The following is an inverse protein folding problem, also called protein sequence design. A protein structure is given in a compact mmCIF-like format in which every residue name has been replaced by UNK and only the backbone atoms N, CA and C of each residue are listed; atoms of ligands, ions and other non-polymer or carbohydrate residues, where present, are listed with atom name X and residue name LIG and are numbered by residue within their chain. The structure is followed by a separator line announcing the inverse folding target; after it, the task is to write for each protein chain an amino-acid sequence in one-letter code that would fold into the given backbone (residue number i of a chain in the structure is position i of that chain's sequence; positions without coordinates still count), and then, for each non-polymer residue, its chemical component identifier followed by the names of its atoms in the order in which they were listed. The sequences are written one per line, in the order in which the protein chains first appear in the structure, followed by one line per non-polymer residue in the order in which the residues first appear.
data_IF_778638416906
#
_entry.id   IF_778638416906
#
_cell.length_a   1.000
_cell.length_b   1.000
_cell.length_c   1.000
_cell.angle_alpha   90.00
_cell.angle_beta   90.00
_cell.angle_gamma   90.00
#
_symmetry.space_group_name_H-M   'P 1'
#
loop_
_entity.id
_entity.type
_entity.pdbx_description
1 polymer ?
#
# COMPACT_ATOMS: atom_id res chain seq x y z
N UNK A 1 -3.93 -21.81 -5.85
CA UNK A 1 -5.11 -20.83 -5.83
C UNK A 1 -4.75 -19.31 -7.30
N UNK A 2 -5.45 -19.64 -7.87
CA UNK A 2 -5.52 -18.56 -9.44
C UNK A 2 -6.33 -16.99 -9.14
N UNK A 3 -5.27 -16.09 -8.73
CA UNK A 3 -5.69 -14.63 -8.66
C UNK A 3 -5.82 -14.36 -9.98
N UNK A 4 -7.87 -14.06 -10.76
CA UNK A 4 -7.91 -13.58 -11.91
C UNK A 4 -7.04 -12.36 -12.37
N UNK A 5 -6.36 -11.81 -13.13
CA UNK A 5 -5.63 -10.48 -13.40
C UNK A 5 -6.61 -10.23 -14.53
N UNK A 6 -6.17 -8.94 -14.93
CA UNK A 6 -7.46 -8.42 -15.86
C UNK A 6 -6.13 -7.23 -17.07
N UNK A 7 -5.50 -8.38 -17.68
CA UNK A 7 -3.84 -7.89 -18.41
C UNK A 7 -4.08 -6.44 -19.67
N UNK A 8 -5.48 -6.72 -20.00
CA UNK A 8 -5.91 -5.15 -20.85
C UNK A 8 -5.67 -3.93 -20.36
N UNK A 9 -6.96 -3.95 -19.06
CA UNK A 9 -6.94 -2.57 -18.07
C UNK A 9 -5.34 -2.33 -17.05
N UNK A 10 -4.89 -3.51 -17.17
CA UNK A 10 -3.79 -3.23 -16.20
C UNK A 10 -2.41 -2.23 -17.26
N UNK A 11 -2.45 -3.30 -18.29
CA UNK A 11 -1.20 -2.62 -19.18
C UNK A 11 -1.98 -1.31 -19.65
N UNK A 12 -2.99 -0.68 -20.14
CA UNK A 12 -3.81 0.28 -20.37
C UNK A 12 -3.59 1.33 -19.16
N UNK A 13 -3.67 0.88 -17.85
CA UNK A 13 -3.31 1.74 -16.86
C UNK A 13 -2.07 2.28 -17.12
N UNK A 14 -0.88 1.36 -17.30
CA UNK A 14 0.81 1.58 -17.10
C UNK A 14 1.05 2.04 -17.81
N UNK A 15 0.39 2.07 -19.57
CA UNK A 15 0.98 3.27 -21.20
C UNK A 15 0.26 4.10 -20.78
N UNK A 16 -0.78 4.62 -19.73
CA UNK A 16 -1.41 5.86 -19.90
C UNK A 16 -0.46 6.37 -18.51
N UNK A 17 -0.18 5.59 -17.14
CA UNK A 17 0.83 6.27 -16.52
C UNK A 17 2.46 6.78 -17.06
N UNK A 18 2.85 5.99 -17.71
CA UNK A 18 4.02 6.41 -18.69
C UNK A 18 3.97 7.74 -19.55
N UNK A 19 3.15 7.37 -20.16
CA UNK A 19 2.67 9.14 -20.88
C UNK A 19 2.62 10.03 -19.80
N UNK A 20 2.11 9.94 -18.94
CA UNK A 20 2.40 11.21 -17.98
C UNK A 20 2.96 11.62 -17.30
N UNK A 21 3.81 10.29 -16.83
CA UNK A 21 5.28 10.39 -16.03
C UNK A 21 6.26 10.99 -17.15
N UNK A 22 6.08 11.69 -18.33
CA UNK A 22 7.38 12.26 -19.24
C UNK A 22 6.28 14.20 -18.68
N UNK A 23 5.84 14.40 -17.95
CA UNK A 23 5.04 15.73 -17.89
C UNK A 23 5.37 15.49 -16.55
N UNK A 24 5.47 14.76 -15.69
CA UNK A 24 6.10 15.16 -14.07
C UNK A 24 7.91 15.50 -13.90
N UNK A 25 7.43 16.28 -12.71
CA UNK A 25 8.57 16.42 -12.30
C UNK A 25 9.19 15.82 -10.73
N UNK A 26 8.32 15.22 -10.24
CA UNK A 26 8.42 14.58 -8.64
C UNK A 26 7.27 13.16 -8.70
N UNK A 27 7.29 12.42 -8.25
CA UNK A 27 6.63 11.07 -7.95
C UNK A 27 6.90 10.83 -6.40
N UNK A 28 5.29 10.94 -6.19
CA UNK A 28 5.02 10.22 -4.83
C UNK A 28 4.71 9.24 -4.80
N UNK A 29 5.40 7.77 -4.65
CA UNK A 29 5.08 6.65 -4.25
C UNK A 29 4.66 6.20 -3.02
N UNK A 30 3.31 5.61 -3.34
CA UNK A 30 2.43 5.22 -2.13
C UNK A 30 2.25 3.86 -2.27
N UNK A 31 2.84 3.34 -0.64
CA UNK A 31 2.57 2.02 -0.65
C UNK A 31 1.83 2.05 0.65
N UNK A 32 1.34 0.19 0.55
CA UNK A 32 0.62 -0.15 2.10
C UNK A 32 1.91 -0.63 2.94
N UNK A 33 1.56 0.02 4.28
CA UNK A 33 3.06 0.15 5.40
C UNK A 33 2.63 -1.46 5.98
N UNK A 34 1.53 -2.31 5.58
CA UNK A 34 1.21 -3.43 6.32
C UNK A 34 1.98 -4.85 4.90
N UNK A 35 2.34 -4.68 4.32
CA UNK A 35 2.94 -5.16 3.01
C UNK A 35 3.95 -4.11 1.60
N UNK A 36 5.06 -3.64 2.60
CA UNK A 36 6.01 -2.57 1.95
C UNK A 36 6.80 -2.84 0.42
N UNK A 37 7.02 -4.10 0.63
CA UNK A 37 7.27 -4.88 -0.57
C UNK A 37 6.26 -5.51 -1.43
N UNK A 38 5.81 -6.02 -1.52
CA UNK A 38 4.58 -6.49 -2.27
C UNK A 38 3.98 -5.09 -3.31
N UNK A 39 3.72 -4.33 -2.40
CA UNK A 39 3.05 -3.08 -2.84
C UNK A 39 3.94 -1.66 -3.40
N UNK A 40 5.26 -3.17 -4.02
CA UNK A 40 6.32 -1.78 -4.35
C UNK A 40 5.94 -2.69 -6.25
N UNK A 41 5.99 -1.25 -6.93
CA UNK A 41 5.55 -1.85 -8.60
C UNK A 41 7.15 -1.99 -9.09
N UNK A 42 7.67 -3.48 -9.74
CA UNK A 42 8.69 -2.93 -10.10
C UNK A 42 9.40 -2.36 -10.90
N UNK A 43 8.80 -1.31 -11.96
CA UNK A 43 8.99 -1.08 -12.71
C UNK A 43 9.15 0.58 -12.31
N UNK A 44 8.76 0.77 -10.93
CA UNK A 44 8.89 1.97 -10.76
C UNK A 44 10.66 3.09 -10.17
N UNK A 45 11.58 2.20 -10.39
CA UNK A 45 12.68 2.90 -10.31
C UNK A 45 13.14 2.95 -12.05
N UNK A 46 12.49 2.32 -12.63
CA UNK A 46 12.87 2.86 -13.98
C UNK A 46 11.78 4.18 -14.20
N UNK A 47 10.84 4.10 -14.50
CA UNK A 47 9.40 5.07 -14.59
C UNK A 47 10.73 6.66 -13.90
N UNK A 48 10.64 6.78 -12.62
CA UNK A 48 11.19 7.89 -11.89
C UNK A 48 12.87 8.16 -12.51
N UNK A 49 13.42 6.97 -12.91
CA UNK A 49 14.59 7.55 -13.25
C UNK A 49 15.31 8.62 -12.66
N UNK A 50 15.73 9.65 -12.96
CA UNK A 50 16.45 11.07 -12.38
C UNK A 50 15.53 11.68 -11.77
N UNK A 51 14.21 11.54 -11.69
CA UNK A 51 13.17 12.54 -11.14
C UNK A 51 13.12 12.10 -9.31
N UNK A 52 12.63 13.49 -8.79
CA UNK A 52 12.43 13.64 -7.17
C UNK A 52 11.76 12.43 -6.90
N UNK A 53 12.21 11.38 -5.85
CA UNK A 53 11.21 10.54 -5.25
C UNK A 53 10.42 10.74 -4.10
N UNK A 54 9.38 10.32 -3.91
CA UNK A 54 8.96 10.83 -1.61
C UNK A 54 8.22 9.44 -1.96
N UNK A 55 9.02 8.21 -1.16
CA UNK A 55 8.51 7.23 -0.63
C UNK A 55 7.15 7.50 0.44
N UNK A 56 6.20 6.98 0.61
CA UNK A 56 5.14 7.04 1.50
C UNK A 56 4.50 5.59 1.73
N UNK A 57 4.96 5.42 3.39
CA UNK A 57 4.16 4.37 3.52
C UNK A 57 3.16 4.21 4.43
N UNK A 58 1.60 4.09 3.53
CA UNK A 58 0.41 4.74 4.28
C UNK A 58 -0.22 3.23 4.61
N UNK A 59 -1.21 3.79 5.99
CA UNK A 59 -2.11 3.13 6.52
C UNK A 59 -0.89 2.54 7.94
N UNK A 60 -0.20 3.67 8.44
CA UNK A 60 1.18 3.51 9.83
C UNK A 60 0.61 2.95 11.02
N UNK A 61 -1.06 3.51 11.00
CA UNK A 61 -1.80 2.84 12.29
C UNK A 61 -1.92 1.31 12.49
N UNK A 62 -1.99 0.43 11.04
CA UNK A 62 -2.32 -0.55 10.97
C UNK A 62 -0.90 -1.13 11.23
N UNK A 63 0.24 -0.89 11.96
CA UNK A 63 1.41 -1.75 12.40
C UNK A 63 1.96 -1.46 13.44
N UNK A 64 2.69 -1.82 13.92
CA UNK A 64 2.90 -1.50 15.32
C UNK A 64 4.31 -0.45 15.26
N UNK A 65 4.71 0.23 16.41
CA UNK A 65 5.66 1.25 16.56
C UNK A 65 7.08 0.40 15.94
N UNK A 66 7.45 -0.86 16.72
CA UNK A 66 8.74 -1.43 16.52
C UNK A 66 8.60 -2.24 14.97
N UNK A 67 7.54 -2.41 14.62
CA UNK A 67 7.94 -2.66 13.24
C UNK A 67 8.00 -1.69 12.44
N UNK A 68 6.80 -0.28 12.59
CA UNK A 68 7.36 0.82 11.81
C UNK A 68 9.25 1.24 11.87
N UNK A 69 9.55 1.12 12.95
CA UNK A 69 11.12 1.50 12.92
C UNK A 69 11.90 0.13 12.39
N UNK A 70 11.46 -0.78 12.56
CA UNK A 70 12.40 -1.89 11.76
C UNK A 70 12.44 -1.52 10.05
N UNK A 71 11.18 -0.95 9.63
CA UNK A 71 11.22 -0.59 8.21
C UNK A 71 11.40 0.64 7.87
N UNK A 72 11.68 1.46 8.47
CA UNK A 72 12.40 2.86 8.73
C UNK A 72 14.12 2.79 8.59
N UNK A 73 14.62 1.75 9.55
CA UNK A 73 16.18 1.43 9.17
C UNK A 73 16.27 0.48 8.27
N UNK A 74 15.29 -0.42 7.71
CA UNK A 74 15.96 -1.27 6.00
C UNK A 74 15.74 -0.11 4.96
N UNK A 75 14.59 0.93 5.04
CA UNK A 75 14.52 1.52 3.85
C UNK A 75 15.89 2.64 3.77
N UNK A 76 16.08 2.97 5.23
CA UNK A 76 17.59 4.06 4.97
C UNK A 76 18.97 3.33 4.71
N UNK A 77 18.91 2.24 5.23
CA UNK A 77 20.00 0.96 4.45
C UNK A 77 20.13 0.90 3.05
N UNK A 78 18.47 0.46 2.11
CA UNK A 78 18.25 1.02 1.32
C UNK A 78 18.70 1.97 0.44
N UNK A 79 18.60 3.08 0.83
CA UNK A 79 19.48 4.64 0.53
C UNK A 79 17.74 5.36 0.01
N UNK A 80 16.65 4.59 0.75
CA UNK A 80 15.31 5.29 0.79
C UNK A 80 15.00 6.32 2.28
N UNK A 81 14.28 7.04 2.00
CA UNK A 81 13.70 7.52 3.04
C UNK A 81 12.19 7.83 2.99
N UNK A 82 11.93 6.68 3.99
CA UNK A 82 9.66 6.52 4.44
C UNK A 82 9.25 7.43 4.86
N UNK A 83 8.67 7.87 4.43
CA UNK A 83 7.44 8.69 4.97
C UNK A 83 6.04 7.89 5.55
N UNK A 84 5.57 7.38 7.02
CA UNK A 84 5.08 7.05 7.40
C UNK A 84 3.78 7.70 7.51
N UNK A 85 2.67 7.54 6.78
CA UNK A 85 1.11 8.46 6.98
C UNK A 85 0.14 7.54 6.91
N UNK A 86 -1.09 8.28 7.94
CA UNK A 86 -2.39 8.22 7.77
C UNK A 86 -3.20 8.56 7.10
N UNK A 87 -2.95 8.58 6.25
CA UNK A 87 -3.80 9.34 4.98
C UNK A 87 -5.20 9.16 5.38
N UNK A 88 -5.97 8.62 6.13
CA UNK A 88 -7.40 8.74 6.35
C UNK A 88 -7.46 9.59 7.52
N UNK A 89 -6.74 9.91 8.66
CA UNK A 89 -6.49 10.70 9.75
C UNK A 89 -6.12 11.86 9.44
N UNK A 90 -4.91 11.95 8.65
CA UNK A 90 -4.09 12.97 8.06
C UNK A 90 -2.60 13.06 8.66
N UNK A 91 -2.53 11.96 9.78
CA UNK A 91 -0.80 11.89 10.32
C UNK A 91 0.67 11.57 9.26
N UNK A 92 1.36 12.22 9.70
CA UNK A 92 2.26 12.09 8.97
C UNK A 92 2.81 13.13 7.65
N UNK A 93 1.44 13.47 7.45
CA UNK A 93 0.96 13.53 5.85
C UNK A 93 2.21 15.24 5.33
N UNK A 94 2.30 16.06 6.23
CA UNK A 94 2.99 17.13 7.01
C UNK A 94 4.80 17.12 5.89
N UNK A 95 4.83 15.76 6.70
CA UNK A 95 5.79 15.48 6.05
C UNK A 95 6.46 15.25 4.88
N UNK A 96 5.18 14.71 4.17
CA UNK A 96 5.18 14.42 2.62
C UNK A 96 5.11 15.65 2.13
N UNK A 97 4.63 16.28 2.43
CA UNK A 97 3.98 17.67 1.93
C UNK A 97 5.80 18.57 2.34
N UNK A 98 6.57 18.29 2.65
CA UNK A 98 8.24 19.54 2.95
C UNK A 98 8.63 18.42 1.63
N UNK A 99 8.92 17.39 1.92
CA UNK A 99 9.66 16.16 1.25
C UNK A 99 9.25 16.51 -0.08
N UNK A 100 8.19 16.96 -0.88
CA UNK A 100 7.76 17.49 -1.85
C UNK A 100 7.76 18.46 -2.65
N UNK A 101 7.99 19.55 -1.49
CA UNK A 101 7.99 20.94 -2.15
C UNK A 101 9.62 20.87 -2.36
N UNK A 102 10.78 20.30 -1.48
CA UNK A 102 12.21 20.12 -1.20
C UNK A 102 12.84 19.38 -2.60
N UNK A 103 11.92 18.25 -2.96
CA UNK A 103 12.65 17.69 -4.35
C UNK A 103 11.86 18.43 -5.53
N UNK A 104 10.75 19.74 -5.36
CA UNK A 104 10.31 20.59 -6.02
C UNK A 104 11.27 21.98 -6.95
N UNK A 105 11.70 22.36 -5.08
CA UNK A 105 12.97 23.16 -5.38
C UNK A 105 14.11 22.82 -5.54
N UNK A 106 14.81 21.95 -6.04
CA UNK A 106 16.12 21.38 -6.35
C UNK A 106 15.62 21.09 -7.65
N UNK A 107 14.49 20.86 -8.45
CA UNK A 107 14.07 20.79 -10.08
C UNK A 107 14.23 21.78 -10.15
N UNK A 108 13.43 22.99 -9.45
CA UNK A 108 13.37 24.54 -9.87
C UNK A 108 14.64 25.26 -10.15
N UNK A 109 15.17 24.79 -9.00
CA UNK A 109 17.31 25.05 -8.96
C UNK A 109 17.89 24.90 -10.30
N UNK A 110 17.73 23.43 -10.24
CA UNK A 110 18.48 22.94 -11.63
C UNK A 110 18.04 23.53 -12.96
N UNK A 111 16.28 24.02 -13.01
CA UNK A 111 15.94 24.82 -14.56
C UNK A 111 16.55 26.07 -14.58
N UNK A 112 17.03 27.06 -13.31
CA UNK A 112 17.36 28.11 -13.31
C UNK A 112 18.97 28.25 -13.82
N UNK A 113 19.69 27.20 -13.45
CA UNK A 113 21.21 26.60 -13.34
C UNK A 113 20.94 26.63 -14.80
N UNK A 114 20.12 26.35 -15.80
CA UNK A 114 20.25 25.99 -17.20
C UNK A 114 19.64 27.18 -18.00
N UNK A 115 19.53 28.58 -17.56
CA UNK A 115 18.73 29.84 -18.00
C UNK A 115 17.55 29.25 -17.71
N UNK A 116 16.19 28.78 -17.10
CA UNK A 116 15.27 28.70 -17.54
C UNK A 116 14.25 29.40 -16.19
N UNK A 117 13.18 29.41 -16.66
CA UNK A 117 12.50 30.59 -15.65
C UNK A 117 11.44 29.24 -14.80
N UNK A 118 11.69 29.34 -13.63
CA UNK A 118 10.73 28.40 -12.72
C UNK A 118 9.47 28.18 -12.92
N UNK A 119 8.73 27.34 -12.83
CA UNK A 119 7.23 27.16 -12.81
C UNK A 119 6.63 25.91 -11.76
N UNK A 120 5.29 25.74 -11.52
CA UNK A 120 4.53 24.85 -10.40
C UNK A 120 5.41 23.63 -10.77
N UNK A 121 5.70 22.87 -9.60
CA UNK A 121 6.12 21.88 -9.45
C UNK A 121 5.23 20.37 -10.10
N UNK A 122 5.12 19.86 -10.66
CA UNK A 122 4.51 18.82 -11.62
C UNK A 122 4.57 17.40 -10.20
N UNK A 123 3.44 16.84 -9.73
CA UNK A 123 3.97 16.02 -9.35
C UNK A 123 2.75 14.79 -9.30
N UNK A 124 2.66 13.38 -9.27
CA UNK A 124 2.11 12.41 -9.46
C UNK A 124 2.20 11.53 -8.25
N UNK A 125 1.03 11.40 -7.59
CA UNK A 125 0.71 10.27 -7.17
C UNK A 125 0.64 8.80 -7.51
N UNK A 126 1.48 7.46 -7.44
CA UNK A 126 1.82 6.20 -8.20
C UNK A 126 1.58 4.80 -6.57
N UNK A 127 1.11 3.86 -7.30
CA UNK A 127 0.46 3.11 -6.02
C UNK A 127 -0.36 2.02 -6.92
N UNK A 128 -0.36 1.25 -6.28
CA UNK A 128 -1.20 -0.04 -6.28
C UNK A 128 -2.86 0.51 -5.92
N UNK A 129 -4.02 -0.15 -6.56
CA UNK A 129 -5.31 0.45 -5.98
C UNK A 129 -5.13 0.24 -4.91
N UNK A 130 -6.27 1.22 -3.96
CA UNK A 130 -6.71 1.07 -2.41
C UNK A 130 -5.77 1.65 -1.24
N UNK A 131 -4.41 1.69 -2.20
CA UNK A 131 -2.84 2.07 -0.83
C UNK A 131 -3.06 3.81 -0.25
N UNK A 132 -4.48 4.00 -0.60
CA UNK A 132 -4.51 5.70 -0.06
C UNK A 132 -4.26 6.74 -1.06
N UNK A 133 -3.93 6.20 -2.21
CA UNK A 133 -3.51 7.86 -2.71
C UNK A 133 -4.43 8.50 -2.98
N UNK A 134 -5.90 8.85 -3.22
CA UNK A 134 -6.81 9.51 -3.27
C UNK A 134 -7.44 10.25 -2.01
N UNK A 135 -6.90 9.53 -1.20
CA UNK A 135 -6.88 9.85 0.92
C UNK A 135 -5.85 10.81 1.17
N UNK A 136 -4.71 10.95 0.37
CA UNK A 136 -3.20 11.01 0.80
C UNK A 136 -3.22 12.81 -0.20
N UNK A 137 -3.84 12.99 -1.19
CA UNK A 137 -4.42 13.96 -1.91
C UNK A 137 -4.79 14.71 -1.66
N UNK A 138 -6.44 14.32 -0.92
CA UNK A 138 -7.06 15.15 -0.28
C UNK A 138 -6.63 15.74 0.84
N UNK A 139 -5.76 14.80 1.55
CA UNK A 139 -5.11 15.56 2.81
C UNK A 139 -4.03 16.49 3.00
N UNK A 140 -3.17 16.67 1.69
CA UNK A 140 -2.11 17.37 1.12
C UNK A 140 -2.98 18.31 0.60
N UNK A 141 -4.01 18.92 -0.35
CA UNK A 141 -4.94 19.39 -0.39
C UNK A 141 -5.60 20.47 1.15
N UNK A 142 -6.15 19.63 1.70
CA UNK A 142 -6.68 20.26 3.34
C UNK A 142 -8.07 20.53 2.42
N UNK A 143 -8.50 19.57 1.78
CA UNK A 143 -10.47 19.30 1.26
C UNK A 143 -10.42 18.09 0.80
N UNK A 144 -11.68 17.67 0.19
CA UNK A 144 -12.26 16.96 -0.45
C UNK A 144 -11.87 17.21 -1.93
N UNK A 145 -11.41 16.73 -2.88
CA UNK A 145 -11.06 17.45 -4.39
C UNK A 145 -11.35 15.81 -5.18
N UNK A 146 -10.61 15.16 -4.53
CA UNK A 146 -10.82 13.42 -5.13
C UNK A 146 -11.81 12.55 -4.89
N UNK A 147 -12.81 11.44 -4.83
CA UNK A 147 -13.29 10.26 -4.94
C UNK A 147 -12.33 9.59 -4.04
N UNK A 148 -12.29 9.19 -3.01
CA UNK A 148 -11.57 8.30 -1.88
C UNK A 148 -13.08 7.66 -1.50
N UNK A 149 -12.81 5.88 -1.74
CA UNK A 149 -13.22 5.00 -1.07
C UNK A 149 -12.81 3.58 -1.78
N UNK A 150 -12.88 3.04 -1.09
CA UNK A 150 -12.41 1.14 -0.33
C UNK A 150 -13.01 0.28 -2.02
N UNK A 151 -12.68 0.82 -3.02
CA UNK A 151 -13.36 0.29 -4.42
C UNK A 151 -12.91 0.46 -5.23
N UNK A 152 -11.88 -0.98 -5.98
CA UNK A 152 -11.20 -0.97 -7.03
C UNK A 152 -11.49 0.48 -8.27
N UNK A 153 -11.20 0.57 -9.05
CA UNK A 153 -11.54 1.67 -9.76
C UNK A 153 -12.30 2.69 -9.60
N UNK A 154 -12.18 3.30 -8.88
CA UNK A 154 -12.65 4.62 -8.35
C UNK A 154 -12.11 5.94 -8.68
N UNK A 155 -10.66 6.27 -8.97
CA UNK A 155 -9.99 6.62 -9.73
C UNK A 155 -10.04 6.54 -11.05
N UNK A 156 -10.88 6.71 -11.99
CA UNK A 156 -10.84 6.25 -13.35
C UNK A 156 -10.23 6.99 -14.43
N UNK A 157 -10.09 8.27 -14.42
CA UNK A 157 -9.56 9.44 -15.17
C UNK A 157 -8.06 10.26 -14.05
N UNK A 158 -7.08 9.85 -15.23
CA UNK A 158 -6.05 11.38 -14.52
C UNK A 158 -6.87 12.55 -14.44
N UNK A 159 -6.12 13.69 -13.09
CA UNK A 159 -7.11 15.00 -12.76
C UNK A 159 -5.99 15.14 -12.45
N UNK A 160 -5.35 16.50 -12.98
CA UNK A 160 -4.44 17.39 -12.25
C UNK A 160 -5.20 18.40 -11.44
N UNK A 161 -4.66 18.33 -10.08
CA UNK A 161 -5.43 19.12 -9.13
C UNK A 161 -4.29 20.68 -8.63
N UNK A 162 -4.55 21.20 -8.52
CA UNK A 162 -3.18 22.45 -8.05
C UNK A 162 -3.53 22.76 -6.23
N UNK A 163 -2.54 22.61 -5.92
CA UNK A 163 -2.10 22.18 -4.20
C UNK A 163 -2.03 24.14 -3.53
N UNK A 164 -1.13 24.10 -4.63
CA UNK A 164 -0.85 25.73 -4.42
C UNK A 164 0.07 26.67 -6.07
N UNK A 165 0.73 27.51 -5.58
CA UNK A 165 1.76 27.72 -6.70
C UNK A 165 2.29 27.65 -7.02
N UNK A 166 2.80 26.76 -6.05
CA UNK A 166 4.39 25.89 -5.79
C UNK A 166 4.05 24.77 -6.86
N UNK A 167 3.34 23.67 -6.33
CA UNK A 167 2.52 21.99 -7.06
C UNK A 167 1.51 22.05 -7.56
N UNK A 168 1.75 21.56 -8.59
CA UNK A 168 0.43 20.49 -9.25
C UNK A 168 0.35 19.27 -9.17
N UNK A 169 -0.67 18.19 -8.60
CA UNK A 169 -0.85 17.04 -8.21
C UNK A 169 -1.69 16.33 -9.16
N UNK A 170 -1.20 15.73 -9.85
CA UNK A 170 -1.65 14.40 -10.64
C UNK A 170 -2.54 13.09 -9.70
N UNK A 171 -3.67 13.27 -9.90
CA UNK A 171 -4.38 11.66 -9.32
C UNK A 171 -4.29 10.52 -10.60
N UNK A 172 -3.69 10.19 -9.76
CA UNK A 172 -3.80 9.12 -11.18
C UNK A 172 -4.35 7.47 -10.60
N UNK A 173 -4.66 6.39 -11.65
CA UNK A 173 -5.12 5.17 -11.26
C UNK A 173 -4.50 4.52 -10.42
N UNK A 174 -4.55 3.75 -9.77
CA UNK A 174 -3.71 2.28 -9.01
C UNK A 174 -3.18 1.60 -10.40
N UNK A 175 -1.81 1.30 -9.99
CA UNK A 175 -1.29 0.57 -11.22
C UNK A 175 -0.63 -0.77 -10.58
N UNK A 176 -0.58 -1.77 -11.35
CA UNK A 176 -0.35 -3.51 -10.82
C UNK A 176 0.27 -3.67 -12.06
N UNK A 177 1.54 -4.75 -11.77
CA UNK A 177 2.16 -5.20 -12.36
C UNK A 177 1.41 -6.20 -13.41
N UNK A 178 1.89 -6.17 -15.12
CA UNK A 178 1.31 -7.30 -15.90
C UNK A 178 1.70 -9.12 -15.07
N UNK A 179 2.53 -9.12 -14.16
CA UNK A 179 3.17 -10.51 -13.55
C UNK A 179 3.52 -10.26 -12.35
N UNK A 180 2.22 -10.64 -11.30
CA UNK A 180 3.26 -10.84 -9.51
C UNK A 180 3.63 -12.34 -9.88
N UNK A 181 5.13 -12.01 -9.71
CA UNK A 181 5.80 -13.16 -9.28
C UNK A 181 5.78 -14.43 -8.64
N UNK A 182 5.30 -13.90 -7.30
CA UNK A 182 4.77 -14.84 -6.16
C UNK A 182 3.14 -15.09 -6.56
N UNK A 183 2.65 -16.49 -5.74
CA UNK A 183 1.19 -16.06 -5.36
C UNK A 183 1.28 -15.85 -3.88
N UNK A 184 1.49 -15.86 -3.09
CA UNK A 184 1.94 -15.47 -1.65
C UNK A 184 1.63 -13.88 -1.72
N UNK A 185 2.56 -12.94 -2.62
CA UNK A 185 2.36 -11.64 -2.45
C UNK A 185 1.18 -11.30 -3.46
N UNK A 186 0.33 -12.10 -4.30
CA UNK A 186 -0.66 -11.63 -4.87
C UNK A 186 -2.24 -11.87 -3.56
N UNK A 187 -2.14 -12.98 -2.54
CA UNK A 187 -2.66 -13.40 -1.43
C UNK A 187 -2.33 -11.86 -0.39
N UNK A 188 -1.57 -11.23 -0.11
CA UNK A 188 -1.17 -10.01 0.28
C UNK A 188 -2.20 -9.10 0.26
N UNK A 189 -1.83 -8.96 -1.33
CA UNK A 189 -2.67 -7.91 -1.85
C UNK A 189 -4.09 -7.92 -1.92
N UNK A 190 -4.92 -8.96 -1.93
CA UNK A 190 -6.42 -9.48 -1.79
C UNK A 190 -6.19 -9.38 -0.28
N UNK A 191 -5.47 -9.81 0.69
CA UNK A 191 -6.46 -9.33 2.13
C UNK A 191 -5.87 -8.21 2.80
N UNK A 192 -5.04 -7.30 1.89
CA UNK A 192 -4.78 -5.80 2.24
C UNK A 192 -6.15 -5.01 1.66
N UNK A 193 -6.38 -5.58 0.28
CA UNK A 193 -7.72 -5.01 -0.37
C UNK A 193 -6.84 -4.04 -1.76
N UNK A 194 -5.74 -4.33 -1.93
CA UNK A 194 -4.85 -4.00 -3.03
C UNK A 194 -4.89 -3.98 -3.96
N UNK A 195 -5.72 -4.96 -4.63
CA UNK A 195 -6.65 -5.02 -5.73
C UNK A 195 -8.02 -5.49 -5.55
N UNK A 196 -8.75 -5.22 -6.80
CA UNK A 196 -10.28 -5.67 -6.45
C UNK A 196 -10.64 -6.96 -6.28
N UNK A 197 -11.84 -6.66 -5.60
CA UNK A 197 -12.17 -7.72 -5.07
C UNK A 197 -12.91 -8.92 -6.00
N UNK A 198 -13.32 -8.50 -7.14
CA UNK A 198 -13.46 -9.65 -8.66
C UNK A 198 -12.24 -10.78 -8.75
N UNK A 199 -11.05 -9.90 -8.60
CA UNK A 199 -9.90 -11.35 -8.38
C UNK A 199 -9.74 -12.14 -7.73
N UNK A 200 -10.43 -12.65 -6.73
CA UNK A 200 -9.83 -13.67 -5.89
C UNK A 200 -11.21 -13.69 -5.16
N UNK A 201 -10.97 -15.41 -4.24
CA UNK A 201 -12.73 -15.70 -3.58
C UNK A 201 -12.16 -15.31 -1.90
N UNK A 202 -12.93 -15.01 -1.46
CA UNK A 202 -12.87 -14.45 -0.32
C UNK A 202 -12.61 -15.21 0.96
N UNK A 203 -13.07 -16.83 0.91
CA UNK A 203 -13.32 -17.97 1.58
C UNK A 203 -11.46 -18.71 1.39
N UNK A 204 -11.25 -18.57 0.57
CA UNK A 204 -10.06 -19.23 0.40
C UNK A 204 -8.96 -17.93 0.57
N UNK A 205 -9.21 -16.92 0.59
CA UNK A 205 -8.16 -15.74 1.46
C UNK A 205 -8.23 -15.54 2.47
N UNK A 206 -9.31 -15.89 3.07
CA UNK A 206 -9.32 -15.49 4.78
C UNK A 206 -8.92 -17.23 4.93
N UNK A 207 -8.73 -18.20 4.69
CA UNK A 207 -7.84 -19.52 4.64
C UNK A 207 -6.73 -18.79 4.89
N UNK A 208 -6.16 -18.63 3.82
CA UNK A 208 -4.47 -18.06 3.78
C UNK A 208 -4.26 -16.99 4.71
N UNK A 209 -5.19 -15.87 5.19
CA UNK A 209 -4.55 -14.88 5.67
C UNK A 209 -4.35 -15.62 7.44
N UNK A 210 -5.42 -17.10 7.68
CA UNK A 210 -5.19 -17.43 8.99
C UNK A 210 -4.00 -18.19 9.30
N UNK A 211 -4.06 -18.72 7.88
CA UNK A 211 -2.67 -19.82 8.06
C UNK A 211 -1.60 -19.31 8.16
N UNK A 212 -1.12 -17.80 7.28
CA UNK A 212 -0.45 -16.43 7.50
C UNK A 212 -0.37 -16.04 8.48
N UNK A 213 -0.80 -15.86 9.34
CA UNK A 213 -1.09 -15.43 11.05
C UNK A 213 -0.38 -16.03 11.69
N UNK A 214 -0.99 -17.78 11.63
CA UNK A 214 -0.10 -18.62 12.87
C UNK A 214 1.08 -18.94 12.30
N UNK A 215 2.29 -18.83 10.85
CA UNK A 215 3.38 -18.89 10.48
C UNK A 215 3.69 -17.80 11.26
N UNK A 216 3.17 -16.43 10.57
CA UNK A 216 3.70 -14.82 11.37
C UNK A 216 4.48 -14.88 12.84
N UNK A 217 3.31 -15.48 13.78
CA UNK A 217 3.35 -15.80 14.64
C UNK A 217 4.50 -16.81 15.29
N UNK A 218 5.00 -17.15 14.54
CA UNK A 218 6.52 -18.26 15.20
C UNK A 218 7.62 -17.55 14.45
N UNK A 219 7.63 -16.81 13.16
CA UNK A 219 8.65 -16.43 12.23
C UNK A 219 9.27 -15.01 13.06
N UNK A 220 8.17 -14.39 13.95
CA UNK A 220 7.74 -12.75 13.95
C UNK A 220 8.69 -12.51 15.51
N UNK A 221 8.95 -13.48 16.31
CA UNK A 221 9.55 -13.24 17.72
C UNK A 221 8.79 -12.42 18.18
N UNK A 222 7.33 -12.55 18.30
CA UNK A 222 6.50 -11.68 18.74
C UNK A 222 5.71 -10.06 18.48
N UNK A 223 6.54 -10.20 17.16
CA UNK A 223 5.68 -8.88 16.60
C UNK A 223 4.42 -8.77 16.03
N UNK A 224 4.64 -10.43 15.69
CA UNK A 224 2.73 -10.63 14.77
C UNK A 224 1.93 -11.93 15.72
N UNK A 225 0.88 -11.97 16.39
CA UNK A 225 0.12 -12.60 17.02
C UNK A 225 -1.23 -12.95 16.99
N UNK A 226 -1.27 -14.38 16.24
CA UNK A 226 -2.89 -14.81 15.80
C UNK A 226 -3.42 -15.20 17.20
N UNK A 227 -2.99 -14.59 18.12
CA UNK A 227 -4.53 -14.47 19.49
C UNK A 227 -4.94 -13.34 18.95
N UNK A 228 -5.07 -12.83 18.37
CA UNK A 228 -5.99 -11.49 17.93
C UNK A 228 -7.54 -12.17 17.23
N UNK A 229 -7.27 -13.28 16.77
CA UNK A 229 -8.31 -13.83 15.95
C UNK A 229 -8.92 -14.44 17.34
N UNK A 230 -8.40 -15.23 18.38
CA UNK A 230 -9.01 -15.59 19.39
C UNK A 230 -9.44 -14.12 20.49
N UNK A 231 -8.90 -13.63 20.63
CA UNK A 231 -9.66 -12.32 21.37
C UNK A 231 -10.65 -11.89 21.21
N UNK A 232 -10.78 -11.58 19.39
CA UNK A 232 -12.00 -11.35 18.55
C UNK A 232 -13.37 -12.29 18.58
N UNK A 233 -12.90 -13.34 18.27
CA UNK A 233 -14.08 -14.39 17.84
C UNK A 233 -14.56 -15.14 19.12
N UNK A 234 -13.14 -15.38 20.04
CA UNK A 234 -13.46 -16.22 20.98
C UNK A 234 -13.20 -17.96 20.92
N UNK A 235 -12.82 -18.11 20.12
CA UNK A 235 -11.85 -18.94 19.27
C UNK A 235 -10.70 -19.28 18.95
N UNK A 236 -10.29 -20.60 19.54
CA UNK A 236 -8.54 -20.90 19.53
C UNK A 236 -8.23 -21.05 18.17
N UNK A 237 -7.53 -20.48 17.20
CA UNK A 237 -7.17 -21.03 16.20
C UNK A 237 -5.99 -22.04 15.60
N UNK A 238 -5.21 -21.88 16.61
CA UNK A 238 -3.96 -23.16 16.86
C UNK A 238 -4.41 -24.10 16.66
N UNK A 239 -5.77 -24.43 16.92
CA UNK A 239 -6.68 -25.88 17.16
C UNK A 239 -6.97 -26.41 15.67
N UNK A 240 -6.84 -25.24 14.81
CA UNK A 240 -7.45 -25.59 13.32
C UNK A 240 -6.18 -25.26 11.98
N UNK A 241 -6.25 -25.46 10.86
CA UNK A 241 -5.97 -24.69 9.57
C UNK A 241 -7.00 -23.59 9.53
N UNK A 242 -6.55 -22.92 8.73
CA UNK A 242 -7.29 -21.90 8.40
C UNK A 242 -8.41 -21.96 7.57
N UNK A 243 -9.00 -22.95 6.50
CA UNK A 243 -10.06 -24.00 6.67
C UNK A 243 -10.90 -24.01 7.46
N UNK A 244 -10.38 -24.94 8.31
CA UNK A 244 -10.63 -24.99 9.27
C UNK A 244 -11.85 -24.09 10.30
N UNK A 245 -10.37 -23.42 10.73
CA UNK A 245 -11.29 -22.34 11.40
C UNK A 245 -12.25 -21.29 11.09
N UNK A 246 -12.26 -21.00 9.19
CA UNK A 246 -13.46 -20.55 8.61
C UNK A 246 -14.59 -20.91 9.30
N UNK A 247 -15.02 -22.40 8.95
CA UNK A 247 -15.77 -23.15 8.62
C UNK A 247 -15.98 -23.34 10.14
N UNK A 248 -15.59 -23.36 10.98
CA UNK A 248 -15.77 -23.58 12.66
C UNK A 248 -16.23 -22.49 12.95
N UNK A 249 -15.57 -21.16 12.62
CA UNK A 249 -16.34 -19.46 13.00
C UNK A 249 -17.68 -19.26 12.22
N UNK A 250 -18.06 -19.82 11.16
CA UNK A 250 -19.30 -19.87 10.38
C UNK A 250 -20.53 -20.31 10.78
N UNK A 251 -20.08 -22.05 11.63
CA UNK A 251 -21.24 -22.27 12.48
C UNK A 251 -21.70 -21.88 13.50
N UNK A 252 -20.24 -20.63 14.84
CA UNK A 252 -20.73 -19.79 15.60
C UNK A 252 -21.39 -18.79 15.14
N UNK A 253 -21.12 -17.57 14.49
CA UNK A 253 -21.64 -16.89 14.05
C UNK A 253 -22.59 -16.48 12.35
N UNK A 254 -22.67 -17.47 11.86
CA UNK A 254 -23.71 -17.21 11.01
C UNK A 254 -24.46 -18.48 10.57
N UNK A 255 -24.65 -19.28 11.38
CA UNK A 255 -25.41 -20.48 11.33
C UNK A 255 -24.97 -21.52 10.20
N UNK A 256 -23.07 -21.54 9.80
CA UNK A 256 -22.82 -21.93 8.47
C UNK A 256 -22.62 -21.16 7.27
N UNK A 257 -22.78 -19.76 7.58
CA UNK A 257 -22.41 -19.01 6.38
C UNK A 257 -20.99 -18.76 5.90
N UNK A 258 -20.28 -19.52 5.20
CA UNK A 258 -18.81 -19.21 5.19
C UNK A 258 -18.38 -17.58 4.54
N UNK A 259 -19.06 -17.71 3.50
CA UNK A 259 -19.26 -16.39 2.44
C UNK A 259 -18.97 -15.10 3.14
N UNK A 260 -20.36 -15.04 4.26
CA UNK A 260 -20.53 -13.64 5.36
C UNK A 260 -19.13 -13.90 6.16
N UNK A 261 -19.44 -15.35 6.91
CA UNK A 261 -17.58 -15.35 8.00
C UNK A 261 -16.44 -14.78 7.12
N UNK A 262 -16.52 -15.03 6.14
CA UNK A 262 -15.29 -14.60 5.17
C UNK A 262 -14.60 -12.95 5.32
N UNK A 263 -16.10 -12.65 4.54
CA UNK A 263 -16.50 -11.20 4.51
C UNK A 263 -15.76 -10.34 5.71
N UNK A 264 -16.53 -10.98 7.05
CA UNK A 264 -16.07 -10.19 8.62
C UNK A 264 -14.85 -10.52 8.87
N UNK A 265 -14.41 -11.28 8.95
CA UNK A 265 -13.08 -11.75 8.93
C UNK A 265 -12.25 -10.47 8.62
N UNK A 266 -12.19 -10.31 6.71
CA UNK A 266 -11.46 -9.45 6.33
C UNK A 266 -11.72 -7.91 6.15
N UNK A 267 -12.71 -7.67 6.77
CA UNK A 267 -13.42 -6.34 7.18
C UNK A 267 -12.80 -6.32 8.62
N UNK A 268 -12.60 -7.14 9.70
CA UNK A 268 -12.32 -6.39 10.77
C UNK A 268 -10.72 -6.40 10.55
N UNK A 269 -10.18 -6.71 9.88
CA UNK A 269 -8.56 -6.99 9.16
C UNK A 269 -8.14 -5.71 8.46
N UNK A 270 -8.86 -5.31 7.47
CA UNK A 270 -9.22 -3.85 7.05
C UNK A 270 -9.52 -3.19 7.81
N UNK A 271 -10.46 -2.77 8.77
CA UNK A 271 -11.06 -1.64 9.62
C UNK A 271 -9.93 -1.98 11.24
N UNK A 272 -8.88 -2.76 10.74
CA UNK A 272 -8.17 -2.63 12.29
C UNK A 272 -8.92 -2.96 13.33
N UNK A 273 -9.57 -4.16 13.36
CA UNK A 273 -10.07 -4.53 14.74
C UNK A 273 -9.67 -5.60 15.08
N UNK A 274 -8.56 -5.95 14.10
CA UNK A 274 -7.76 -7.69 14.65
C UNK A 274 -6.69 -6.74 15.41
N UNK A 275 -6.44 -5.66 15.30
CA UNK A 275 -5.12 -4.57 15.97
C UNK A 275 -4.17 -4.59 14.83
N UNK A 276 -3.18 -4.09 15.04
CA UNK A 276 -2.12 -3.59 14.35
C UNK A 276 -0.91 -4.61 13.82
N UNK A 277 -1.76 -5.33 12.37
CA UNK A 277 -0.98 -6.54 11.81
C UNK A 277 0.04 -6.43 10.97
N UNK A 278 1.62 -5.96 11.23
CA UNK A 278 1.82 -6.29 9.77
C UNK A 278 1.70 -7.70 8.89
N UNK A 279 1.73 -7.83 7.67
CA UNK A 279 1.82 -9.59 6.91
C UNK A 279 3.33 -9.22 6.60
N UNK A 280 4.32 -8.31 5.96
CA UNK A 280 5.89 -8.55 6.21
C UNK A 280 6.09 -7.84 6.84
N UNK A 281 7.46 -8.00 7.16
CA UNK A 281 8.73 -7.76 8.06
C UNK A 281 9.96 -7.66 6.99
N UNK A 282 10.67 -6.49 7.26
CA UNK A 282 11.62 -6.06 6.74
C UNK A 282 12.76 -8.03 6.37
N UNK A 283 13.00 -7.54 5.51
CA UNK A 283 14.12 -8.65 5.37
C UNK A 283 15.19 -8.54 6.05
N UNK A 284 15.72 -9.93 6.73
CA UNK A 284 17.35 -9.93 7.53
C UNK A 284 18.34 -8.96 6.54
N UNK A 285 18.81 -7.84 7.23
CA UNK A 285 20.09 -7.52 6.45
C UNK A 285 21.40 -8.32 5.78
N UNK A 286 21.08 -8.50 4.66
CA UNK A 286 22.48 -9.29 4.57
C UNK A 286 23.51 -8.29 4.68
N UNK A 287 24.42 -8.32 5.93
CA UNK A 287 25.46 -7.26 5.83
C UNK A 287 26.39 -7.77 4.32
N UNK A 288 26.76 -6.38 3.48
CA UNK A 288 27.36 -6.61 2.47
C UNK A 288 28.48 -6.90 2.68
N UNK A 289 29.19 -7.98 3.40
CA UNK A 289 30.75 -8.28 3.26
C UNK A 289 31.39 -7.52 2.44
N UNK A 290 32.06 -6.49 2.26
CA UNK A 290 32.99 -5.32 1.32
C UNK A 290 33.97 -6.22 1.41
N UNK A 291 34.26 -7.53 0.17
CA UNK A 291 35.17 -7.65 -0.53
C UNK A 291 36.11 -6.35 -0.76
#
# INVERSE_FOLDING_TARGET
MTIQWYPGHIAKAERNLKEQLKRVDVVLEVRDARIPLTTNHPQVSEWVGNKGRVLVLNRMDMISSDVMKMWQEWFEVEGQVPYFTNAKLGDGVKGVAKAAREAGRAVNQRRRDRGMLPRPVRAVVIGFPNVGKSALINRLLKRKVVESARRAGVTKQLRWVRISDEIELLDAPGVIPSRIKNEEDAIKLAICEDIGDAAYDNQRIVASLIDLLMSLEVDSNGFVSASCLNSRYELEASNYTGEGYLHKLAELLFQGDIERTARRILDDFRKGLLGQIPLELPPRIKLKVKN
#
